data_IF_573567929175
#
_entry.id   IF_573567929175
#
_cell.length_a   1.000
_cell.length_b   1.000
_cell.length_c   1.000
_cell.angle_alpha   90.00
_cell.angle_beta   90.00
_cell.angle_gamma   90.00
#
_symmetry.space_group_name_H-M   'P 1'
#
loop_
_entity.id
_entity.type
_entity.pdbx_description
1 polymer ?
#
# COMPACT_ATOMS: atom_id res chain seq x y z
N UNK A 1 -11.80 5.09 -6.69
CA UNK A 1 -11.33 5.27 -6.09
C UNK A 1 -10.02 5.86 -6.94
N UNK A 2 -9.48 7.07 -7.59
CA UNK A 2 -8.37 6.63 -8.26
C UNK A 2 -6.99 7.22 -6.51
N UNK A 3 -5.97 6.06 -6.90
CA UNK A 3 -5.09 6.43 -6.00
C UNK A 3 -3.99 7.17 -6.52
N UNK A 4 -3.73 8.27 -6.01
CA UNK A 4 -2.64 9.21 -6.29
C UNK A 4 -1.16 7.89 -6.27
N UNK A 5 -0.45 7.90 -7.52
CA UNK A 5 0.62 6.99 -7.77
C UNK A 5 1.64 8.20 -8.05
N UNK A 6 2.96 8.04 -8.14
CA UNK A 6 4.21 8.57 -7.95
C UNK A 6 5.57 7.66 -8.25
N UNK A 7 6.19 7.49 -8.85
CA UNK A 7 7.74 6.85 -9.07
C UNK A 7 7.70 5.65 -8.45
N UNK A 8 5.65 4.71 -8.82
CA UNK A 8 5.83 3.71 -7.79
C UNK A 8 5.03 3.32 -6.49
N UNK A 9 5.40 4.56 -6.19
CA UNK A 9 4.62 5.14 -4.29
C UNK A 9 3.08 5.19 -4.81
N UNK A 10 2.50 4.92 -3.53
CA UNK A 10 1.19 5.53 -3.63
C UNK A 10 0.44 6.34 -2.53
N UNK A 11 -0.62 6.84 -2.57
CA UNK A 11 -0.88 7.81 -1.16
C UNK A 11 -2.05 7.37 -0.21
N UNK A 12 -2.33 7.42 0.80
CA UNK A 12 -3.15 7.28 1.70
C UNK A 12 -3.19 8.58 2.18
N UNK A 13 -4.90 9.43 1.84
CA UNK A 13 -5.12 10.63 2.04
C UNK A 13 -6.26 10.53 3.25
N UNK A 14 -6.28 11.31 4.32
CA UNK A 14 -7.30 11.13 5.15
C UNK A 14 -7.52 12.83 5.18
N UNK A 15 -9.01 13.15 5.53
CA UNK A 15 -9.08 14.84 5.53
C UNK A 15 -9.36 15.23 7.10
N UNK A 16 -8.19 16.11 7.75
CA UNK A 16 -8.58 16.94 8.59
C UNK A 16 -9.56 17.93 8.91
N UNK A 17 -10.64 17.52 9.22
CA UNK A 17 -11.57 18.76 9.60
C UNK A 17 -11.51 19.69 10.46
N UNK A 18 -10.36 19.69 11.48
CA UNK A 18 -10.47 20.27 12.61
C UNK A 18 -9.54 22.23 11.98
N UNK A 19 -8.64 21.20 10.74
CA UNK A 19 -7.71 22.29 10.38
C UNK A 19 -7.87 22.18 8.82
N UNK A 20 -9.35 22.09 8.59
CA UNK A 20 -9.75 21.81 7.07
C UNK A 20 -8.60 21.55 6.25
N UNK A 21 -8.18 20.63 6.54
CA UNK A 21 -6.88 19.99 5.40
C UNK A 21 -6.90 18.90 4.81
N UNK A 22 -6.59 18.49 3.74
CA UNK A 22 -6.11 16.92 3.68
C UNK A 22 -4.54 16.57 3.94
N UNK A 23 -4.60 15.67 4.76
CA UNK A 23 -3.47 14.83 4.95
C UNK A 23 -3.28 13.85 4.36
N UNK A 24 -2.21 13.41 3.97
CA UNK A 24 -1.69 12.06 2.69
C UNK A 24 -0.23 11.73 3.83
N UNK A 25 0.16 10.58 3.71
CA UNK A 25 1.16 9.48 3.97
C UNK A 25 1.72 8.83 2.59
N UNK A 26 2.93 8.78 2.67
CA UNK A 26 3.33 7.58 1.73
C UNK A 26 2.57 5.83 1.95
N UNK A 27 2.02 5.51 1.18
CA UNK A 27 1.54 4.26 1.68
C UNK A 27 2.65 3.09 0.86
N UNK A 28 2.62 1.86 1.66
CA UNK A 28 3.60 0.66 1.59
C UNK A 28 5.07 1.00 1.94
N UNK A 29 5.60 1.70 3.01
CA UNK A 29 6.99 2.01 3.43
C UNK A 29 6.90 1.75 4.89
N UNK A 30 7.16 1.54 5.77
CA UNK A 30 7.85 1.52 7.31
C UNK A 30 8.19 3.22 7.68
N UNK A 31 9.12 3.92 6.65
CA UNK A 31 9.33 4.97 6.85
C UNK A 31 8.22 5.99 6.96
N UNK A 32 7.62 7.20 7.41
CA UNK A 32 6.49 7.67 7.46
C UNK A 32 6.50 9.28 6.92
N UNK A 33 5.88 9.07 5.53
CA UNK A 33 6.74 10.12 5.20
C UNK A 33 5.12 10.96 4.75
N UNK A 34 4.57 12.06 5.68
CA UNK A 34 3.59 12.99 5.22
C UNK A 34 3.92 14.09 4.80
N UNK A 35 2.37 14.31 4.39
CA UNK A 35 2.72 15.78 3.02
C UNK A 35 1.20 16.42 3.14
N UNK A 36 0.56 17.33 2.91
CA UNK A 36 -0.87 18.26 3.01
C UNK A 36 -1.36 19.02 1.95
N UNK A 37 -2.13 19.66 1.79
CA UNK A 37 -2.72 20.63 0.93
C UNK A 37 -3.90 20.90 1.08
N UNK A 38 -4.53 22.52 0.63
CA UNK A 38 -5.57 22.53 1.21
C UNK A 38 -6.44 22.42 -0.52
N UNK A 39 -5.97 21.79 -1.46
CA UNK A 39 -6.53 21.56 -2.38
C UNK A 39 -6.30 20.18 -3.21
N UNK A 40 -7.08 19.73 -4.02
CA UNK A 40 -6.10 18.60 -4.91
C UNK A 40 -5.13 18.75 -5.83
N UNK A 41 -4.91 19.76 -5.81
CA UNK A 41 -3.81 20.22 -6.93
C UNK A 41 -2.34 20.28 -5.97
N UNK A 42 -2.65 21.20 -5.33
CA UNK A 42 -1.31 21.76 -4.02
C UNK A 42 -1.30 20.14 -3.58
N UNK A 43 -2.35 19.14 -2.81
CA UNK A 43 -2.09 17.82 -2.41
C UNK A 43 -1.16 17.05 -3.18
N UNK A 44 -1.41 16.87 -4.57
CA UNK A 44 -0.84 16.12 -5.88
C UNK A 44 0.64 16.18 -5.87
N UNK A 45 1.14 17.75 -5.81
CA UNK A 45 2.17 18.64 -5.76
C UNK A 45 2.93 18.12 -4.75
N UNK A 46 2.29 18.14 -3.13
CA UNK A 46 3.09 17.71 -1.99
C UNK A 46 3.23 16.24 -1.93
N UNK A 47 3.01 15.64 -2.52
CA UNK A 47 2.71 14.16 -2.91
C UNK A 47 4.23 14.04 -3.68
N UNK A 48 4.20 14.46 -4.94
CA UNK A 48 5.42 14.23 -5.59
C UNK A 48 6.63 14.62 -4.78
N UNK A 49 6.73 15.74 -4.60
CA UNK A 49 7.61 16.57 -3.67
C UNK A 49 8.33 15.58 -2.28
N UNK A 50 6.95 15.40 -1.77
CA UNK A 50 7.33 14.02 -0.28
C UNK A 50 8.37 12.92 -1.00
N UNK A 51 7.72 12.26 -1.84
CA UNK A 51 8.42 10.98 -2.79
C UNK A 51 9.82 11.42 -3.43
N UNK A 52 9.88 12.21 -4.14
CA UNK A 52 11.29 12.83 -4.49
C UNK A 52 12.10 13.24 -3.56
N UNK A 53 11.80 13.87 -2.23
CA UNK A 53 12.50 14.59 -1.08
C UNK A 53 13.37 12.45 -0.49
N UNK A 54 12.22 11.80 -0.32
CA UNK A 54 12.39 10.60 0.21
C UNK A 54 13.48 9.72 -0.70
N UNK A 55 12.99 9.91 -1.69
CA UNK A 55 14.47 9.02 -2.52
C UNK A 55 15.74 9.92 -2.56
N UNK A 56 15.65 11.19 -2.60
CA UNK A 56 16.95 11.97 -2.16
C UNK A 56 17.56 11.99 -1.24
N UNK A 57 16.74 11.32 0.07
CA UNK A 57 17.19 11.05 1.55
C UNK A 57 17.87 10.01 1.41
N UNK A 58 17.37 9.00 1.00
CA UNK A 58 17.92 8.00 1.18
C UNK A 58 19.20 7.32 0.24
N UNK A 59 18.89 8.14 -0.52
CA UNK A 59 20.21 8.89 -1.56
C UNK A 59 21.19 9.39 -0.54
N UNK A 60 21.34 10.32 -0.09
CA UNK A 60 22.37 10.96 0.35
C UNK A 60 22.76 10.36 2.01
N UNK A 61 21.50 9.29 2.49
CA UNK A 61 22.40 8.94 3.71
C UNK A 61 23.07 7.03 3.55
N UNK A 62 23.18 7.11 1.92
CA UNK A 62 23.29 5.40 1.47
C UNK A 62 22.54 4.62 1.74
N UNK A 63 20.88 4.77 2.59
CA UNK A 63 20.23 3.76 2.13
C UNK A 63 19.30 3.61 1.08
N UNK A 64 19.43 2.05 0.87
CA UNK A 64 18.47 1.63 0.03
C UNK A 64 16.71 2.34 0.03
N UNK A 65 16.11 2.72 -0.79
CA UNK A 65 14.99 3.16 -0.77
C UNK A 65 13.88 2.09 -0.53
N UNK A 66 12.75 2.07 0.38
CA UNK A 66 12.05 0.77 0.59
C UNK A 66 10.77 0.64 -0.70
N UNK A 67 11.06 0.09 -1.48
CA UNK A 67 10.30 -0.50 -2.08
C UNK A 67 9.18 -0.94 -1.56
N UNK A 68 7.76 -0.04 -1.77
CA UNK A 68 6.52 -0.32 -1.50
C UNK A 68 6.00 -2.09 -1.25
N UNK A 69 6.10 -2.94 -2.06
CA UNK A 69 6.12 -4.08 -1.32
C UNK A 69 7.07 -4.89 -2.55
N UNK A 70 7.63 -5.86 -1.23
CA UNK A 70 8.84 -7.13 -1.61
C UNK A 70 8.19 -7.82 -2.17
N UNK A 71 7.02 -8.12 -2.35
CA UNK A 71 5.98 -9.54 -2.26
C UNK A 71 6.32 -10.46 -1.09
N UNK A 72 7.41 -10.18 0.18
CA UNK A 72 6.99 -10.57 1.44
C UNK A 72 6.41 -10.48 1.83
N UNK A 73 5.10 -11.51 2.39
CA UNK A 73 3.93 -11.14 3.68
C UNK A 73 4.58 -12.62 4.75
N UNK A 74 4.40 -11.70 6.13
CA UNK A 74 4.63 -12.22 7.02
C UNK A 74 3.38 -12.31 7.82
N UNK A 75 2.49 -13.24 8.04
CA UNK A 75 1.58 -13.13 8.65
C UNK A 75 1.23 -13.94 10.10
N UNK A 76 0.94 -13.59 11.22
CA UNK A 76 0.43 -14.56 12.28
C UNK A 76 -0.77 -14.93 11.72
N UNK A 77 -1.24 -16.21 12.16
CA UNK A 77 -2.79 -16.39 11.63
C UNK A 77 -3.32 -17.33 12.81
N UNK A 78 -4.51 -17.43 13.33
CA UNK A 78 -4.94 -18.58 14.03
C UNK A 78 -4.71 -19.77 13.39
N UNK A 79 -4.51 -21.00 14.49
CA UNK A 79 -3.97 -22.36 13.77
C UNK A 79 -5.21 -23.25 13.08
N UNK A 80 -6.29 -22.63 13.07
CA UNK A 80 -7.30 -22.99 12.03
C UNK A 80 -7.31 -22.69 11.28
N UNK A 81 -6.94 -20.77 10.58
CA UNK A 81 -7.07 -20.56 9.56
C UNK A 81 -5.93 -20.88 8.91
N UNK A 82 -4.68 -21.02 9.40
CA UNK A 82 -3.70 -21.79 8.93
C UNK A 82 -4.42 -23.66 8.16
N UNK A 83 -4.59 -24.16 8.99
CA UNK A 83 -4.89 -25.90 8.33
C UNK A 83 -6.06 -25.72 7.33
N UNK A 84 -6.90 -24.85 7.09
CA UNK A 84 -8.01 -24.41 6.23
C UNK A 84 -7.12 -23.81 4.65
N UNK A 85 -6.49 -22.94 5.27
CA UNK A 85 -5.46 -22.49 4.05
C UNK A 85 -4.77 -23.82 3.39
N UNK A 86 -3.89 -24.34 4.19
CA UNK A 86 -2.94 -25.54 3.94
C UNK A 86 -4.17 -26.48 3.28
N UNK A 87 -5.30 -27.04 3.39
CA UNK A 87 -6.04 -27.62 3.02
C UNK A 87 -6.51 -27.60 1.66
N UNK A 88 -6.85 -25.95 1.45
CA UNK A 88 -7.48 -25.56 0.36
C UNK A 88 -6.21 -25.69 -0.79
N UNK A 89 -4.87 -24.92 -0.27
CA UNK A 89 -4.50 -25.24 -1.24
C UNK A 89 -3.59 -26.85 -1.88
N UNK A 90 -3.53 -27.08 -0.92
CA UNK A 90 -3.38 -29.27 -1.13
C UNK A 90 -4.31 -29.49 -2.15
N UNK A 91 -5.52 -29.12 -1.72
CA UNK A 91 -6.64 -30.31 -2.67
C UNK A 91 -6.85 -29.12 -4.15
N UNK A 92 -6.54 -28.34 -4.05
CA UNK A 92 -6.60 -27.37 -5.78
C UNK A 92 -5.01 -27.71 -6.36
N UNK A 93 -3.89 -28.46 -5.73
CA UNK A 93 -2.59 -28.70 -6.72
C UNK A 93 -1.32 -27.87 -6.18
N UNK A 94 -1.59 -26.78 -5.63
CA UNK A 94 -1.03 -25.39 -5.48
C UNK A 94 -0.06 -25.03 -4.30
N UNK A 95 1.29 -24.82 -3.98
CA UNK A 95 1.73 -24.55 -3.47
C UNK A 95 0.83 -23.74 -1.72
N UNK A 96 1.11 -23.30 -0.71
CA UNK A 96 0.18 -22.08 0.17
C UNK A 96 0.57 -21.24 -0.06
N UNK A 97 1.76 -20.97 -0.74
CA UNK A 97 2.28 -19.21 -1.32
C UNK A 97 1.28 -18.67 -2.96
N UNK A 98 1.33 -20.01 -3.71
CA UNK A 98 0.57 -19.73 -4.92
C UNK A 98 -1.05 -19.91 -4.63
N UNK A 99 -1.32 -20.46 -3.54
CA UNK A 99 -2.73 -20.46 -3.57
C UNK A 99 -3.00 -18.95 -2.85
N UNK A 100 -2.07 -18.58 -1.69
CA UNK A 100 -3.02 -17.50 -1.43
C UNK A 100 -2.29 -16.21 -2.29
N UNK A 101 -1.34 -15.96 -2.60
CA UNK A 101 -1.06 -15.06 -3.73
C UNK A 101 -2.66 -14.81 -4.67
N UNK A 102 -3.20 -15.41 -4.95
CA UNK A 102 -4.63 -15.86 -5.77
C UNK A 102 -5.83 -15.04 -4.86
N UNK A 103 -5.90 -15.77 -3.69
CA UNK A 103 -6.97 -15.67 -2.90
C UNK A 103 -6.82 -13.99 -2.68
N UNK A 104 -5.77 -13.68 -2.49
CA UNK A 104 -5.33 -12.22 -2.37
C UNK A 104 -5.13 -11.49 -2.92
N UNK A 105 -5.12 -11.45 -4.53
CA UNK A 105 -5.28 -10.72 -5.39
C UNK A 105 -6.85 -10.48 -5.68
N UNK A 106 -7.51 -11.90 -5.45
CA UNK A 106 -9.07 -12.02 -5.94
C UNK A 106 -9.84 -10.81 -4.62
N UNK A 107 -9.19 -11.20 -3.29
CA UNK A 107 -10.09 -10.40 -2.32
C UNK A 107 -9.42 -8.70 -2.22
N UNK A 108 -8.41 -8.79 -3.05
CA UNK A 108 -7.95 -6.54 -3.32
C UNK A 108 -8.39 -6.32 -4.38
N UNK A 109 -8.93 -7.30 -5.76
CA UNK A 109 -10.14 -6.78 -6.87
C UNK A 109 -11.28 -6.45 -6.20
N UNK A 110 -11.74 -7.66 -5.38
CA UNK A 110 -13.41 -7.36 -4.54
C UNK A 110 -13.16 -6.30 -4.12
N UNK A 111 -12.55 -6.19 -3.28
CA UNK A 111 -12.37 -5.08 -2.32
C UNK A 111 -12.42 -3.77 -2.81
N UNK A 112 -11.47 -3.25 -4.20
CA UNK A 112 -11.49 -2.31 -5.24
C UNK A 112 -12.78 -2.34 -5.65
N UNK A 113 -13.02 -3.41 -6.50
CA UNK A 113 -14.55 -2.85 -7.60
C UNK A 113 -15.93 -2.64 -6.29
N UNK A 114 -15.87 -2.79 -5.34
CA UNK A 114 -16.77 -2.63 -4.24
C UNK A 114 -17.04 -1.08 -4.28
N UNK A 115 -15.71 -0.51 -4.37
CA UNK A 115 -15.23 1.09 -3.92
C UNK A 115 -14.75 1.93 -4.86
N UNK A 116 -14.46 1.33 -5.94
CA UNK A 116 -14.13 2.10 -6.73
C UNK A 116 -14.86 2.07 -8.26
N UNK A 117 -15.81 3.35 -8.55
CA UNK A 117 -16.17 3.35 -9.87
C UNK A 117 -15.37 3.51 -10.81
N UNK A 118 -15.78 2.86 -11.92
CA UNK A 118 -14.85 2.63 -13.30
C UNK A 118 -14.35 4.12 -13.96
#
# INVERSE_FOLDING_TARGET
>A
MNIMTYNGYHARIEFDAEDDVFFGRIAGISDVIGFHGDSVTELKKAFHEAVDDYLETCRKIGKEPQRPYSGKMMFRVAPEVHRRAALAAELSGKSLNQWAEEVLEEAADHYAEARLPA
#
